data_IF_260238246790
#
_entry.id   IF_260238246790
#
_cell.length_a   1.000
_cell.length_b   1.000
_cell.length_c   1.000
_cell.angle_alpha   90.00
_cell.angle_beta   90.00
_cell.angle_gamma   90.00
#
_symmetry.space_group_name_H-M   'P 1'
#
loop_
_entity.id
_entity.type
_entity.pdbx_description
1 polymer ?
#
# COMPACT_ATOMS: atom_id res chain seq x y z
N UNK A 1 -18.47 22.90 -3.68
CA UNK A 1 -19.45 22.29 -2.72
C UNK A 1 -19.62 21.09 -3.52
N UNK A 2 -18.76 19.75 -4.17
CA UNK A 2 -18.95 18.97 -5.15
C UNK A 2 -20.18 18.12 -4.73
N UNK A 3 -21.39 18.02 -5.41
CA UNK A 3 -22.63 17.42 -4.86
C UNK A 3 -22.57 16.06 -5.62
N UNK A 4 -21.36 15.65 -6.60
CA UNK A 4 -21.00 14.46 -7.20
C UNK A 4 -20.39 13.52 -6.30
N UNK A 5 -19.92 13.76 -5.27
CA UNK A 5 -19.15 12.96 -4.23
C UNK A 5 -20.57 12.22 -3.68
N UNK A 6 -20.92 13.05 -3.36
CA UNK A 6 -22.23 12.11 -1.85
C UNK A 6 -23.05 11.34 -2.92
N UNK A 7 -23.14 10.86 -3.97
CA UNK A 7 -23.75 9.61 -4.79
C UNK A 7 -23.19 8.50 -4.69
N UNK A 8 -21.79 8.64 -5.08
CA UNK A 8 -20.40 8.26 -5.10
C UNK A 8 -20.43 7.95 -4.06
N UNK A 9 -19.93 8.40 -2.26
CA UNK A 9 -19.93 7.89 -1.30
C UNK A 9 -21.31 7.46 -0.69
N UNK A 10 -22.47 7.49 -1.32
CA UNK A 10 -24.05 6.63 -1.04
C UNK A 10 -23.49 5.20 -1.85
N UNK A 11 -22.89 5.29 -2.96
CA UNK A 11 -22.96 4.03 -3.57
C UNK A 11 -21.96 3.19 -2.91
N UNK A 12 -20.94 3.80 -2.83
CA UNK A 12 -20.20 2.92 -1.67
C UNK A 12 -20.41 2.40 0.01
N UNK A 13 -21.05 3.08 0.60
CA UNK A 13 -21.67 2.50 1.69
C UNK A 13 -22.65 1.92 1.15
N UNK A 14 -23.33 1.54 0.07
CA UNK A 14 -24.25 0.52 -0.44
C UNK A 14 -23.05 -0.85 -0.70
N UNK A 15 -22.04 -0.82 -0.86
CA UNK A 15 -21.36 -1.90 -0.95
C UNK A 15 -20.56 -2.70 0.35
N UNK A 16 -20.27 -1.46 0.89
CA UNK A 16 -19.71 -1.61 2.62
C UNK A 16 -20.56 -3.01 3.42
N UNK A 17 -21.91 -3.14 2.63
CA UNK A 17 -22.49 -4.19 3.29
C UNK A 17 -22.47 -5.53 2.77
N UNK A 18 -21.61 -5.78 1.46
CA UNK A 18 -21.65 -6.79 0.94
C UNK A 18 -19.97 -6.79 1.02
N UNK A 19 -19.23 -8.76 1.68
CA UNK A 19 -17.90 -9.15 1.28
C UNK A 19 -17.85 -9.05 0.06
N UNK A 20 -17.48 -7.96 -0.55
CA UNK A 20 -17.38 -8.46 -2.32
C UNK A 20 -16.14 -8.48 -2.96
N UNK A 21 -15.06 -8.03 -1.71
CA UNK A 21 -13.87 -8.24 -2.48
C UNK A 21 -13.55 -10.07 -2.12
N UNK A 22 -13.85 -10.63 -3.19
CA UNK A 22 -13.35 -11.44 -3.28
C UNK A 22 -11.46 -12.18 -3.93
N UNK A 23 -11.56 -11.77 -4.74
CA UNK A 23 -10.19 -11.86 -5.64
C UNK A 23 -8.90 -10.93 -5.33
N UNK A 24 -7.95 -11.52 -5.48
CA UNK A 24 -6.92 -10.29 -5.63
C UNK A 24 -7.20 -9.08 -6.60
N UNK A 25 -6.56 -8.06 -6.28
CA UNK A 25 -6.68 -6.53 -6.93
C UNK A 25 -8.21 -6.49 -6.67
N UNK A 26 -8.44 -6.72 -6.75
CA UNK A 26 -10.57 -6.25 -5.92
C UNK A 26 -10.52 -4.89 -5.39
N UNK A 27 -9.12 -4.31 -4.36
CA UNK A 27 -9.17 -3.92 -3.48
C UNK A 27 -7.41 -3.73 -3.28
N UNK A 28 -7.04 -2.97 -2.94
CA UNK A 28 -5.19 -2.45 -2.40
C UNK A 28 -5.49 -1.37 -1.38
N UNK A 29 -5.03 -1.56 -0.43
CA UNK A 29 -5.30 -0.80 0.58
C UNK A 29 -3.73 -0.05 0.20
N UNK A 30 -3.23 1.47 0.94
CA UNK A 30 -2.31 2.52 0.66
C UNK A 30 -2.40 3.34 2.03
N UNK A 31 -1.53 3.55 2.90
CA UNK A 31 -1.07 4.34 3.48
C UNK A 31 0.67 4.39 4.09
N UNK A 32 0.41 5.05 4.97
CA UNK A 32 1.99 5.50 5.53
C UNK A 32 2.13 5.07 7.04
N UNK A 33 3.19 4.34 7.76
CA UNK A 33 3.34 3.96 9.24
C UNK A 33 4.47 4.85 9.54
N UNK A 34 4.50 5.23 10.60
CA UNK A 34 5.67 5.98 11.65
C UNK A 34 6.77 4.64 11.42
N UNK A 35 8.15 4.77 10.61
CA UNK A 35 9.23 4.00 11.07
C UNK A 35 9.99 3.90 12.19
N UNK A 36 11.05 3.13 12.25
CA UNK A 36 11.91 3.62 13.68
C UNK A 36 12.83 5.03 13.85
N UNK A 37 12.92 5.41 14.90
CA UNK A 37 14.12 6.63 14.80
C UNK A 37 15.15 5.92 15.26
N UNK A 38 16.05 6.47 13.73
CA UNK A 38 17.68 5.19 13.85
C UNK A 38 18.65 6.54 13.68
N UNK A 39 20.05 6.28 14.04
CA UNK A 39 20.89 6.85 13.46
C UNK A 39 21.24 6.75 12.09
N UNK A 40 21.16 7.26 11.11
CA UNK A 40 21.65 6.98 10.21
C UNK A 40 23.20 8.25 9.96
N UNK A 41 23.99 7.75 8.93
CA UNK A 41 25.11 8.27 9.09
C UNK A 41 25.52 9.21 10.07
N UNK A 42 25.08 8.74 11.65
CA UNK A 42 25.23 8.99 13.10
C UNK A 42 24.33 10.26 13.31
N UNK A 43 23.23 10.70 12.11
CA UNK A 43 22.23 11.83 12.32
C UNK A 43 21.07 10.97 13.01
N UNK A 44 20.43 11.93 14.00
CA UNK A 44 18.76 10.92 14.36
C UNK A 44 18.01 11.35 13.51
N UNK A 45 17.60 10.42 13.02
CA UNK A 45 16.33 10.47 11.56
C UNK A 45 15.62 9.74 12.00
N UNK A 46 14.46 10.25 11.76
CA UNK A 46 12.61 9.61 11.92
C UNK A 46 12.80 9.11 10.71
N UNK A 47 11.79 7.94 10.49
CA UNK A 47 11.88 6.91 8.86
C UNK A 47 9.61 7.32 9.13
N UNK A 48 9.36 6.88 7.56
CA UNK A 48 7.70 6.40 7.75
C UNK A 48 8.01 5.46 6.36
N UNK A 49 7.05 3.97 7.10
CA UNK A 49 6.95 3.32 6.07
C UNK A 49 5.78 3.79 4.69
N UNK A 50 5.96 3.39 3.52
CA UNK A 50 5.09 3.93 2.91
C UNK A 50 4.38 2.66 2.27
N UNK A 51 3.41 2.00 2.26
CA UNK A 51 3.28 0.53 1.92
C UNK A 51 1.91 0.51 1.21
N UNK A 52 1.81 -0.42 0.28
CA UNK A 52 0.59 -0.99 -0.90
C UNK A 52 0.00 -2.14 -0.51
N UNK A 53 -0.89 -3.17 0.03
CA UNK A 53 -1.64 -4.02 0.67
C UNK A 53 -2.30 -4.70 -0.26
N UNK A 54 -2.31 -5.76 -0.89
CA UNK A 54 -3.51 -6.39 -1.57
C UNK A 54 -4.63 -6.81 -0.04
N UNK A 55 -5.79 -6.23 -0.30
CA UNK A 55 -6.89 -6.79 0.95
C UNK A 55 -7.03 -8.16 0.99
N UNK A 56 -6.62 -9.15 -0.37
CA UNK A 56 -7.62 -10.35 -0.01
C UNK A 56 -6.65 -11.26 0.32
N UNK A 57 -5.20 -11.06 -0.23
CA UNK A 57 -4.01 -11.76 0.02
C UNK A 57 -3.46 -11.53 1.31
N UNK A 58 -3.52 -10.22 1.69
CA UNK A 58 -3.00 -9.51 2.81
C UNK A 58 -1.42 -9.47 2.23
N UNK A 59 -1.28 -9.71 1.31
CA UNK A 59 0.54 -9.69 0.33
C UNK A 59 0.84 -8.29 0.27
N UNK A 60 1.86 -7.88 0.91
CA UNK A 60 2.40 -6.26 0.74
C UNK A 60 2.91 -6.12 -0.92
N UNK A 61 2.33 -5.32 -1.90
CA UNK A 61 2.78 -5.47 -2.89
C UNK A 61 3.81 -3.95 -3.10
N UNK A 62 3.60 -3.73 -1.86
CA UNK A 62 5.08 -2.06 -1.97
C UNK A 62 5.03 -2.21 -0.09
N UNK A 63 6.48 -2.22 -0.15
CA UNK A 63 6.95 -1.59 1.39
C UNK A 63 8.04 -1.14 1.14
N UNK A 64 8.35 0.17 1.70
CA UNK A 64 9.60 1.30 1.48
C UNK A 64 9.57 1.96 2.53
N UNK A 65 10.61 2.07 3.78
CA UNK A 65 11.00 3.14 4.44
C UNK A 65 12.10 4.18 3.92
N UNK A 66 11.13 5.84 4.14
CA UNK A 66 11.55 6.95 3.37
C UNK A 66 12.23 8.12 4.34
N UNK A 67 12.76 8.65 4.30
CA UNK A 67 13.34 9.96 5.03
C UNK A 67 12.16 11.18 4.78
N UNK A 68 11.79 11.20 4.23
CA UNK A 68 10.76 12.39 3.68
C UNK A 68 9.20 11.64 2.66
N UNK A 69 8.61 11.77 3.04
CA UNK A 69 7.40 11.53 2.20
C UNK A 69 6.71 12.91 1.37
N UNK A 70 6.43 12.56 0.05
CA UNK A 70 6.48 13.80 -1.30
C UNK A 70 5.72 12.49 -2.12
N UNK A 71 5.14 13.32 -3.41
CA UNK A 71 3.86 12.99 -4.15
C UNK A 71 5.13 11.95 -4.78
N UNK A 72 6.16 12.32 -5.11
CA UNK A 72 7.63 11.41 -6.14
C UNK A 72 7.41 9.80 -5.31
N UNK A 73 7.11 9.70 -4.54
CA UNK A 73 7.49 8.71 -3.49
C UNK A 73 6.68 7.83 -3.85
N UNK A 74 5.48 8.36 -3.73
CA UNK A 74 4.40 7.48 -3.76
C UNK A 74 3.76 7.61 -5.58
N UNK A 75 3.79 8.11 -6.03
CA UNK A 75 4.39 7.97 -7.52
C UNK A 75 5.02 6.91 -7.47
N UNK A 76 5.96 6.93 -8.00
CA UNK A 76 7.09 5.53 -8.01
C UNK A 76 6.75 4.36 -7.40
N UNK A 77 6.23 4.37 -6.08
CA UNK A 77 5.85 3.38 -5.04
C UNK A 77 4.44 2.47 -6.03
N UNK A 78 3.50 3.53 -6.32
CA UNK A 78 2.19 3.10 -7.24
C UNK A 78 2.84 1.85 -8.44
N UNK A 79 3.74 3.17 -9.23
CA UNK A 79 3.76 2.74 -10.66
C UNK A 79 4.72 0.88 -10.60
N UNK A 80 5.23 1.00 -9.42
CA UNK A 80 6.36 -0.14 -9.69
C UNK A 80 5.01 -1.19 -8.93
N UNK A 81 3.75 -0.98 -8.18
CA UNK A 81 3.46 -1.90 -7.66
C UNK A 81 2.31 -2.97 -8.99
N UNK A 82 2.14 -1.28 -9.79
CA UNK A 82 0.86 -1.38 -11.08
C UNK A 82 1.24 -2.42 -11.86
N UNK A 83 2.92 -2.46 -12.72
CA UNK A 83 3.81 -2.97 -13.59
C UNK A 83 3.70 -4.03 -12.51
N UNK A 84 4.24 -4.80 -11.33
CA UNK A 84 3.90 -5.96 -10.64
C UNK A 84 3.30 -6.80 -10.60
N UNK A 85 2.06 -6.28 -10.47
CA UNK A 85 1.07 -7.00 -9.59
C UNK A 85 -0.23 -6.82 -10.44
N UNK A 86 -0.20 -5.84 -11.54
CA UNK A 86 -1.37 -5.63 -12.17
C UNK A 86 -2.23 -4.54 -11.75
N UNK A 87 -3.21 -4.65 -12.45
CA UNK A 87 -4.05 -3.13 -11.61
C UNK A 87 -5.60 -3.49 -10.88
N UNK A 88 -5.33 -2.94 -9.59
CA UNK A 88 -6.80 -3.12 -8.90
C UNK A 88 -7.81 -2.37 -9.53
N UNK A 89 -9.19 -3.43 -9.01
CA UNK A 89 -10.64 -2.14 -9.29
C UNK A 89 -10.46 -0.60 -8.42
N UNK A 90 -9.63 -1.09 -7.03
CA UNK A 90 -9.80 0.17 -6.26
C UNK A 90 -8.28 -0.08 -5.33
N UNK A 91 -8.01 1.44 -5.07
CA UNK A 91 -7.19 2.10 -4.22
C UNK A 91 -7.79 2.39 -2.82
N UNK A 92 -8.03 1.71 -1.77
CA UNK A 92 -8.62 2.24 -0.69
C UNK A 92 -7.51 3.02 0.63
N UNK A 93 -7.41 4.78 0.94
CA UNK A 93 -6.59 5.14 1.14
C UNK A 93 -7.36 6.03 2.84
N UNK A 94 -6.14 5.94 3.91
CA UNK A 94 -6.88 6.85 4.98
C UNK A 94 -7.07 8.27 4.73
N UNK A 95 -7.51 9.09 4.96
CA UNK A 95 -8.22 10.82 4.87
C UNK A 95 -7.20 11.34 5.35
N UNK A 96 -6.53 11.29 5.95
CA UNK A 96 -5.18 12.19 6.74
C UNK A 96 -4.13 12.04 5.91
N UNK A 97 -3.97 10.99 4.55
CA UNK A 97 -2.80 10.81 3.50
C UNK A 97 -3.31 11.22 2.51
N UNK A 98 -4.37 12.45 2.80
CA UNK A 98 -5.30 12.85 1.09
C UNK A 98 -3.99 14.14 0.59
N UNK A 99 -3.17 14.66 1.25
CA UNK A 99 -2.55 16.01 1.02
C UNK A 99 -1.29 15.58 -0.42
N UNK A 100 -0.88 14.34 -0.59
CA UNK A 100 0.10 13.63 -1.85
C UNK A 100 -0.87 12.68 -2.83
N UNK A 101 -1.45 11.53 -2.33
CA UNK A 101 -2.18 10.19 -2.94
C UNK A 101 -2.90 11.18 -3.76
N UNK A 102 -3.56 11.75 -3.15
CA UNK A 102 -4.98 12.61 -3.76
C UNK A 102 -4.72 13.21 -5.20
N UNK A 103 -2.90 13.55 -5.54
CA UNK A 103 -2.99 14.20 -6.85
C UNK A 103 -3.22 13.02 -7.51
N UNK A 104 -3.03 12.20 -7.29
CA UNK A 104 -3.02 11.27 -8.57
C UNK A 104 -4.25 10.65 -8.86
N UNK A 105 -5.57 11.33 -8.05
CA UNK A 105 -6.56 10.34 -8.76
C UNK A 105 -7.14 10.55 -10.18
N UNK A 106 -6.46 11.39 -11.05
CA UNK A 106 -7.24 11.29 -12.16
C UNK A 106 -6.16 10.32 -12.74
N UNK A 107 -4.89 10.20 -12.04
CA UNK A 107 -4.46 9.16 -12.91
C UNK A 107 -4.84 7.61 -13.03
N UNK A 108 -5.06 8.05 -11.56
CA UNK A 108 -6.12 6.03 -11.22
C UNK A 108 -7.59 6.21 -12.15
N UNK A 109 -8.30 7.02 -12.25
CA UNK A 109 -9.15 7.18 -12.76
C UNK A 109 -9.36 6.91 -14.21
N UNK A 110 -7.99 7.50 -14.81
CA UNK A 110 -7.78 7.24 -16.42
C UNK A 110 -7.54 5.51 -16.41
N UNK A 111 -6.82 5.26 -16.03
CA UNK A 111 -6.32 3.53 -16.14
C UNK A 111 -7.25 2.64 -15.31
N UNK A 112 -8.56 3.28 -15.04
CA UNK A 112 -10.04 2.03 -14.55
C UNK A 112 -9.90 2.12 -12.87
N UNK A 113 -9.04 2.53 -12.40
CA UNK A 113 -8.69 2.31 -10.96
C UNK A 113 -9.75 3.32 -9.86
N UNK A 114 -10.57 2.86 -9.18
CA UNK A 114 -11.60 3.29 -8.51
C UNK A 114 -10.67 3.97 -7.21
N UNK A 115 -10.34 5.22 -6.41
CA UNK A 115 -10.45 5.56 -5.55
C UNK A 115 -11.15 5.87 -4.23
N UNK A 116 -11.19 5.04 -3.06
CA UNK A 116 -11.77 5.59 -1.82
C UNK A 116 -10.82 5.91 -0.54
N UNK A 117 -11.62 6.80 -0.02
CA UNK A 117 -11.13 7.10 1.16
C UNK A 117 -11.76 7.31 2.40
N UNK A 118 -11.12 6.73 3.54
CA UNK A 118 -11.83 6.26 4.52
C UNK A 118 -11.17 6.56 5.81
N UNK A 119 -11.83 7.12 7.08
CA UNK A 119 -11.40 7.37 8.00
C UNK A 119 -10.07 6.70 8.59
N UNK A 120 -9.01 6.91 9.37
CA UNK A 120 -7.65 6.31 9.68
C UNK A 120 -7.94 5.38 10.49
N UNK A 121 -9.36 5.31 11.54
CA UNK A 121 -9.42 4.14 12.50
C UNK A 121 -10.33 2.82 11.72
N UNK A 122 -10.98 3.18 11.25
CA UNK A 122 -11.17 2.28 10.06
C UNK A 122 -10.81 1.55 8.52
N UNK A 123 -10.07 2.05 7.96
CA UNK A 123 -8.63 2.07 7.22
C UNK A 123 -7.91 1.29 7.90
N UNK A 124 -7.29 1.44 9.41
CA UNK A 124 -6.21 0.46 9.74
C UNK A 124 -6.86 -0.92 10.57
N UNK A 125 -8.10 -0.79 10.82
CA UNK A 125 -8.93 -2.38 11.01
C UNK A 125 -8.99 -2.83 10.05
N UNK A 126 -8.47 -2.45 8.58
CA UNK A 126 -8.48 -3.32 7.41
C UNK A 126 -7.10 -3.83 6.77
N UNK A 127 -5.48 -3.36 7.47
CA UNK A 127 -5.11 -3.63 7.25
C UNK A 127 -4.34 -5.10 8.58
N UNK A 128 -3.82 -5.68 7.51
CA UNK A 128 -3.65 -7.01 8.26
C UNK A 128 -2.45 -7.25 9.19
N UNK A 129 -2.15 -8.38 9.76
CA UNK A 129 -1.29 -9.01 10.74
C UNK A 129 0.03 -8.51 10.31
N UNK A 130 0.64 -7.98 9.48
CA UNK A 130 2.22 -8.01 9.18
C UNK A 130 2.39 -6.34 9.92
N UNK A 131 1.27 -5.26 9.95
CA UNK A 131 1.58 -4.46 10.93
C UNK A 131 2.15 -4.50 12.21
N UNK A 132 1.35 -5.73 12.76
CA UNK A 132 2.27 -6.24 14.17
C UNK A 132 3.60 -6.80 14.26
N UNK A 133 4.02 -7.55 12.90
CA UNK A 133 5.46 -7.84 12.72
C UNK A 133 6.06 -6.63 12.59
N UNK A 134 5.47 -5.84 11.70
CA UNK A 134 6.62 -4.52 11.63
C UNK A 134 6.34 -3.70 12.85
N UNK A 135 5.58 -3.20 13.38
CA UNK A 135 5.43 -2.98 14.87
C UNK A 135 6.61 -3.28 15.83
N UNK A 136 6.40 -4.55 15.79
CA UNK A 136 7.78 -5.37 16.67
C UNK A 136 9.07 -5.33 16.12
N UNK A 137 9.13 -5.14 14.81
CA UNK A 137 10.45 -5.14 14.47
C UNK A 137 10.76 -3.73 14.37
N UNK A 138 10.20 -2.64 14.26
CA UNK A 138 10.29 -1.08 14.86
C UNK A 138 10.83 -1.12 15.95
N UNK A 139 10.14 -1.37 17.14
CA UNK A 139 10.45 -1.48 18.44
C UNK A 139 12.13 -2.30 18.46
N UNK A 140 12.44 -3.17 18.01
CA UNK A 140 13.67 -3.93 17.79
C UNK A 140 14.86 -2.42 17.29
N UNK A 141 14.25 -1.90 16.06
CA UNK A 141 15.36 -1.25 15.31
C UNK A 141 15.64 -0.05 16.30
N UNK A 142 14.58 0.58 16.69
CA UNK A 142 14.33 1.68 17.31
C UNK A 142 15.77 2.36 17.97
N UNK A 143 16.53 3.14 17.69
CA UNK A 143 17.66 3.94 17.99
C UNK A 143 18.85 2.95 17.41
N UNK A 144 18.78 2.24 16.95
CA UNK A 144 19.88 1.44 16.16
C UNK A 144 20.40 2.64 15.24
N UNK A 145 21.49 1.85 14.91
CA UNK A 145 22.81 2.23 13.89
C UNK A 145 22.73 2.03 12.85
N UNK A 146 22.72 2.36 11.62
CA UNK A 146 22.77 1.95 10.10
C UNK A 146 23.39 3.11 9.31
N UNK A 147 24.43 2.19 8.48
CA UNK A 147 25.00 2.96 7.11
C UNK A 147 24.36 3.57 6.70
N UNK A 148 22.87 3.43 5.84
CA UNK A 148 22.33 4.00 5.19
C UNK A 148 20.88 3.27 5.40
N UNK A 149 19.98 4.02 4.62
CA UNK A 149 18.35 3.77 4.72
C UNK A 149 18.27 2.97 3.66
N UNK A 150 19.02 2.23 2.90
CA UNK A 150 18.97 1.18 1.69
C UNK A 150 19.27 -0.18 2.50
N UNK A 151 20.18 -0.24 3.94
CA UNK A 151 20.24 -1.01 4.73
C UNK A 151 19.08 -1.30 5.79
N UNK A 152 18.56 -0.37 5.99
CA UNK A 152 17.33 -0.28 6.35
C UNK A 152 16.05 -1.42 6.21
N UNK A 153 15.95 -0.38 4.97
CA UNK A 153 15.14 -1.09 4.05
C UNK A 153 15.22 -2.36 3.75
N UNK A 154 16.36 -3.23 3.66
CA UNK A 154 16.74 -4.71 3.47
C UNK A 154 16.67 -5.26 4.80
N UNK A 155 16.58 -4.85 5.75
CA UNK A 155 16.25 -5.36 7.04
C UNK A 155 14.81 -5.48 7.26
N UNK A 156 13.89 -4.73 6.82
CA UNK A 156 12.62 -4.37 7.08
C UNK A 156 12.34 -5.43 6.15
N UNK A 157 12.44 -5.55 4.93
CA UNK A 157 12.08 -6.70 3.90
C UNK A 157 12.47 -7.76 4.22
N UNK A 158 13.89 -8.43 4.87
CA UNK A 158 14.36 -9.81 5.01
C UNK A 158 13.23 -10.08 6.86
N UNK A 159 12.91 -9.39 7.36
CA UNK A 159 11.95 -9.23 8.38
C UNK A 159 10.49 -10.04 7.38
N UNK A 160 10.40 -8.95 6.84
CA UNK A 160 8.83 -9.58 6.23
C UNK A 160 8.64 -10.72 5.51
N UNK A 161 9.68 -10.96 4.66
CA UNK A 161 9.54 -12.35 4.06
C UNK A 161 9.58 -13.49 5.19
N UNK A 162 10.74 -13.62 6.04
CA UNK A 162 10.59 -14.50 6.85
C UNK A 162 9.62 -14.49 8.30
N UNK A 163 9.34 -13.08 8.60
CA UNK A 163 8.09 -13.45 9.81
C UNK A 163 6.77 -13.53 9.20
N UNK A 164 6.20 -12.87 7.66
CA UNK A 164 5.05 -12.82 7.26
C UNK A 164 4.86 -13.61 5.86
N UNK A 165 5.65 -12.81 4.97
CA UNK A 165 5.41 -13.71 3.41
C UNK A 165 5.50 -14.89 3.18
N UNK A 166 6.57 -15.75 3.94
CA UNK A 166 5.94 -17.31 3.93
C UNK A 166 5.52 -17.90 5.30
N UNK A 167 4.88 -16.98 5.93
CA UNK A 167 4.31 -17.91 7.14
C UNK A 167 2.73 -17.97 6.60
N UNK A 168 2.48 -19.37 7.16
CA UNK A 168 1.25 -19.43 6.82
C UNK A 168 -0.21 -18.79 7.89
N UNK A 169 -1.05 -18.06 7.45
CA UNK A 169 -1.68 -17.51 7.96
C UNK A 169 -2.94 -18.22 8.72
N UNK A 170 -3.42 -17.67 9.76
CA UNK A 170 -4.31 -18.16 10.38
C UNK A 170 -5.78 -18.65 10.33
N UNK A 171 -5.69 -17.74 9.57
CA UNK A 171 -7.48 -17.00 8.69
C UNK A 171 -8.23 -18.30 8.04
N UNK A 172 -7.03 -18.01 6.96
CA UNK A 172 -6.65 -18.64 5.31
C UNK A 172 -6.08 -20.27 4.94
N UNK A 173 -5.52 -20.33 6.58
CA UNK A 173 -4.25 -21.80 6.24
C UNK A 173 -3.65 -21.81 4.65
N UNK A 174 -2.69 -20.60 4.04
CA UNK A 174 -1.83 -20.82 3.38
C UNK A 174 -1.49 -19.39 3.38
N UNK A 175 0.27 -19.24 2.80
CA UNK A 175 0.94 -17.99 3.12
C UNK A 175 0.20 -16.65 2.13
N UNK A 176 0.61 -15.57 2.55
CA UNK A 176 -0.35 -14.48 1.41
C UNK A 176 0.46 -14.68 -0.13
N UNK A 177 1.56 -15.12 -0.19
CA UNK A 177 1.84 -15.33 -1.56
C UNK A 177 1.45 -16.53 -2.41
N UNK A 178 0.89 -17.66 -1.50
CA UNK A 178 0.18 -18.54 -2.16
C UNK A 178 -1.23 -17.93 -2.36
N UNK A 179 -1.88 -16.98 -1.14
CA UNK A 179 -3.28 -16.44 -1.33
C UNK A 179 -3.29 -15.90 -2.65
N UNK A 180 -2.36 -15.18 -2.93
CA UNK A 180 -2.48 -14.20 -4.01
C UNK A 180 -2.15 -14.71 -5.85
N UNK A 181 -1.49 -16.03 -5.68
CA UNK A 181 -1.39 -16.79 -6.68
C UNK A 181 -2.41 -17.62 -6.87
N UNK A 182 -3.37 -17.69 -6.31
CA UNK A 182 -4.77 -18.51 -6.73
C UNK A 182 -5.44 -17.24 -7.56
N UNK A 183 -5.75 -16.26 -7.90
CA UNK A 183 -6.45 -15.63 -8.64
C UNK A 183 -5.47 -15.07 -9.33
N UNK A 184 -3.93 -15.48 -10.13
CA UNK A 184 -2.99 -14.76 -10.80
C UNK A 184 -3.90 -14.64 -12.34
N UNK A 185 -4.35 -15.78 -12.87
CA UNK A 185 -4.90 -15.69 -14.19
C UNK A 185 -6.13 -14.40 -14.06
N UNK A 186 -6.78 -13.88 -13.56
CA UNK A 186 -7.83 -13.09 -13.01
C UNK A 186 -7.43 -11.62 -12.87
N UNK A 187 -6.14 -11.56 -13.03
CA UNK A 187 -5.21 -10.28 -12.88
C UNK A 187 -4.81 -9.88 -14.26
N UNK A 188 -5.71 -8.39 -14.66
CA UNK A 188 -5.32 -7.65 -15.95
C UNK A 188 -4.17 -6.75 -15.56
N UNK A 189 -3.28 -6.81 -16.23
CA UNK A 189 -2.16 -5.85 -16.62
C UNK A 189 -2.56 -5.15 -17.61
N UNK A 190 -1.43 -3.56 -17.40
CA UNK A 190 -1.15 -3.19 -18.60
C UNK A 190 0.46 -3.25 -19.12
N UNK A 191 0.48 -2.41 -20.38
CA UNK A 191 1.88 -2.27 -20.73
C UNK A 191 2.74 -1.00 -19.77
N UNK A 192 3.50 -1.78 -19.46
CA UNK A 192 4.77 -0.89 -18.33
C UNK A 192 4.65 0.14 -18.89
N UNK A 193 5.03 0.69 -20.38
CA UNK A 193 4.70 1.68 -21.14
C UNK A 193 3.65 2.36 -20.99
N UNK A 194 2.63 2.09 -20.85
CA UNK A 194 1.60 2.54 -20.67
C UNK A 194 0.79 3.00 -19.41
N UNK A 195 1.86 2.67 -18.49
CA UNK A 195 1.52 2.41 -16.97
C UNK A 195 2.34 3.99 -16.94
N UNK A 196 3.71 3.92 -17.08
CA UNK A 196 4.43 5.20 -17.16
C UNK A 196 4.01 6.90 -18.00
N UNK A 197 3.33 6.33 -18.97
CA UNK A 197 2.80 7.37 -19.35
C UNK A 197 0.99 8.12 -18.97
N UNK A 198 0.51 7.26 -17.95
CA UNK A 198 -0.41 7.88 -17.59
C UNK A 198 -0.36 8.74 -16.50
N UNK A 199 1.18 8.65 -15.79
CA UNK A 199 2.02 8.72 -14.67
C UNK A 199 2.64 10.15 -14.94
N UNK A 200 2.46 10.14 -16.21
CA UNK A 200 3.68 11.39 -17.30
C UNK A 200 2.59 12.44 -17.53
N UNK A 201 1.45 12.24 -17.99
CA UNK A 201 0.21 13.72 -17.79
C UNK A 201 0.14 14.19 -17.07
N UNK A 202 0.50 15.79 -17.35
CA UNK A 202 0.59 17.11 -16.85
C UNK A 202 -1.10 16.75 -15.63
N UNK A 203 -0.85 16.36 -14.57
CA UNK A 203 -1.97 16.78 -13.62
C UNK A 203 -2.42 18.28 -13.54
N UNK A 204 -3.18 18.68 -14.46
CA UNK A 204 -4.05 20.04 -14.44
C UNK A 204 -4.78 20.11 -13.78
#
# INVERSE_FOLDING_TARGET
>A
MWKGNEKMVKNLKKKEGNRGESHVNDCWLTGELAGPVVLLNGCRTKTSLLFIEDYVSEMLLYGELFLTDGPCTVKNATKSALKTYGIPEKIVMAKQYFSEMSRFYKVFEGIGICTVYVDEKLFFRKVNRWKECFTKWKCRMERGRYASLKELNYLFLKMYYREYFNAIQPNYKMTPRERFLLDIDEIVFLDPAAVEESFNKKII
#
